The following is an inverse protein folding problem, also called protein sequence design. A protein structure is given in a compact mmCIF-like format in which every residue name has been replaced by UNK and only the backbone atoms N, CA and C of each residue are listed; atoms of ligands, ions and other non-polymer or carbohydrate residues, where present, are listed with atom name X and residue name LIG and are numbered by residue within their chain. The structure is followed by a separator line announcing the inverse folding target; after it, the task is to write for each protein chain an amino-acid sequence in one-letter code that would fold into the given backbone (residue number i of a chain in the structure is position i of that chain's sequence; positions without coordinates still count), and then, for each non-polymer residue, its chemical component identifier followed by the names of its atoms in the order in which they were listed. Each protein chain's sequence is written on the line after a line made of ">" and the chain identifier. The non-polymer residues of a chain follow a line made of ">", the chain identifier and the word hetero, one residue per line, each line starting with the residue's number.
data_IF_392091254320
#
_entry.id   IF_392091254320
#
_cell.length_a   1.000
_cell.length_b   1.000
_cell.length_c   1.000
_cell.angle_alpha   90.00
_cell.angle_beta   90.00
_cell.angle_gamma   90.00
#
_symmetry.space_group_name_H-M   'P 1'
#
loop_
_entity.id
_entity.type
_entity.pdbx_description
1 polymer ?
#
# COMPACT_ATOMS: atom_id res chain seq x y z
N UNK A 1 -3.12 41.26 2.71
CA UNK A 1 -4.71 40.04 2.02
C UNK A 1 -3.10 38.74 1.53
N UNK A 2 -4.14 37.83 2.18
CA UNK A 2 -3.01 36.63 2.48
C UNK A 2 -3.61 35.96 0.93
N UNK A 3 -2.38 35.49 0.54
CA UNK A 3 -2.44 34.67 -1.58
C UNK A 3 -4.25 34.66 -1.06
N UNK A 4 -5.30 34.33 -2.24
CA UNK A 4 -6.11 33.16 -1.95
C UNK A 4 -6.24 32.45 -2.69
N UNK A 5 -5.09 31.81 -3.39
CA UNK A 5 -4.84 30.44 -4.24
C UNK A 5 -3.69 29.89 -3.22
N UNK A 6 -3.19 28.63 -3.21
CA UNK A 6 -3.15 27.60 -2.38
C UNK A 6 -2.94 26.24 -3.57
N UNK A 7 -1.31 26.15 -4.03
CA UNK A 7 -0.97 24.83 -4.64
C UNK A 7 -0.09 23.65 -3.18
N UNK A 8 -0.81 22.79 -3.19
CA UNK A 8 -0.03 21.86 -2.22
C UNK A 8 0.03 20.54 -3.53
N UNK A 9 1.39 20.11 -3.50
CA UNK A 9 1.49 19.11 -4.59
C UNK A 9 2.55 17.68 -3.79
N UNK A 10 1.53 16.74 -3.70
CA UNK A 10 1.88 15.73 -3.00
C UNK A 10 2.46 14.60 -3.95
N UNK A 11 3.46 14.21 -4.11
CA UNK A 11 4.30 13.43 -4.66
C UNK A 11 4.56 13.81 -6.21
N UNK A 12 4.25 15.27 -6.10
CA UNK A 12 4.32 16.48 -7.55
C UNK A 12 3.07 16.37 -8.30
N UNK A 13 2.16 15.99 -7.65
CA UNK A 13 0.71 16.37 -7.94
C UNK A 13 0.13 17.09 -7.94
N UNK A 14 0.25 18.30 -8.25
CA UNK A 14 -0.45 19.68 -8.20
C UNK A 14 -1.61 20.01 -7.79
N UNK A 15 -2.17 20.05 -6.40
CA UNK A 15 -3.81 20.37 -6.07
C UNK A 15 -4.42 22.14 -6.12
N UNK A 16 -4.75 22.19 -6.82
CA UNK A 16 -5.00 24.14 -6.96
C UNK A 16 -6.35 24.02 -5.48
N UNK A 17 -5.97 24.93 -4.83
CA UNK A 17 -7.25 25.43 -4.19
C UNK A 17 -7.46 26.94 -4.36
N UNK A 18 -8.81 27.17 -4.76
CA UNK A 18 -8.78 28.54 -4.64
C UNK A 18 -10.25 29.10 -3.68
N UNK A 19 -9.47 30.28 -2.82
CA UNK A 19 -10.68 30.62 -1.85
C UNK A 19 -11.68 31.71 -2.03
N UNK A 20 -12.82 31.42 -2.13
CA UNK A 20 -13.34 32.21 -2.68
C UNK A 20 -13.80 33.53 -1.52
N UNK A 21 -14.29 34.28 -1.12
CA UNK A 21 -14.85 35.74 -0.35
C UNK A 21 -15.48 35.49 0.74
N UNK A 22 -16.27 34.37 0.61
CA UNK A 22 -16.61 33.84 2.03
C UNK A 22 -15.80 33.22 3.33
N UNK A 23 -14.71 32.94 2.71
CA UNK A 23 -13.28 32.16 3.42
C UNK A 23 -12.77 33.47 3.90
N UNK A 24 -12.83 33.66 5.17
CA UNK A 24 -11.62 34.61 6.08
C UNK A 24 -9.87 34.73 5.61
N UNK A 25 -9.07 35.67 5.78
CA UNK A 25 -8.07 35.59 5.47
C UNK A 25 -6.85 34.64 6.54
N UNK A 26 -7.97 35.00 8.01
CA UNK A 26 -6.92 33.89 9.32
C UNK A 26 -7.63 32.54 8.70
N UNK A 27 -8.64 32.17 8.06
CA UNK A 27 -8.71 30.29 7.78
C UNK A 27 -7.74 30.14 7.08
N UNK A 28 -7.62 31.13 5.50
CA UNK A 28 -6.83 30.75 4.47
C UNK A 28 -5.52 30.68 4.92
N UNK A 29 -4.85 31.42 6.25
CA UNK A 29 -3.76 31.01 7.02
C UNK A 29 -3.78 30.02 7.44
N UNK A 30 -4.53 29.54 8.04
CA UNK A 30 -4.55 28.39 9.05
C UNK A 30 -4.16 27.07 7.91
N UNK A 31 -4.90 26.94 7.10
CA UNK A 31 -4.68 25.80 5.95
C UNK A 31 -3.77 26.09 5.25
N UNK A 32 -2.86 27.07 5.31
CA UNK A 32 -1.07 27.64 4.67
C UNK A 32 -0.27 27.18 5.44
N UNK A 33 -0.46 27.19 6.95
CA UNK A 33 0.36 27.05 8.02
C UNK A 33 0.07 25.56 7.76
N UNK A 34 -0.68 24.52 8.59
CA UNK A 34 -1.34 23.38 8.29
C UNK A 34 -0.73 22.43 7.52
N UNK A 35 -0.11 23.30 5.82
CA UNK A 35 0.04 22.33 4.93
C UNK A 35 1.74 22.61 4.45
N UNK A 36 2.64 23.43 5.36
CA UNK A 36 3.35 23.85 4.91
C UNK A 36 4.80 23.80 4.97
N UNK A 37 4.86 22.00 5.24
CA UNK A 37 5.77 21.05 5.53
C UNK A 37 5.31 20.12 3.85
N UNK A 38 4.82 20.33 3.48
CA UNK A 38 4.36 19.40 1.86
C UNK A 38 5.17 20.88 0.87
N UNK A 39 6.40 20.60 1.05
CA UNK A 39 7.15 20.87 0.12
C UNK A 39 7.47 20.90 -1.20
N UNK A 40 7.09 19.98 -1.74
CA UNK A 40 6.92 19.09 -3.00
C UNK A 40 6.56 19.68 -4.04
N UNK A 41 6.92 20.25 -5.38
CA UNK A 41 6.72 21.19 -6.27
C UNK A 41 5.76 20.65 -7.28
N UNK A 42 4.67 20.86 -7.80
CA UNK A 42 3.77 20.98 -8.97
C UNK A 42 4.60 20.63 -10.25
N UNK A 43 5.02 19.19 -10.33
CA UNK A 43 5.26 18.29 -11.75
C UNK A 43 4.22 18.40 -12.92
N UNK A 44 3.10 17.68 -12.53
CA UNK A 44 1.97 17.73 -13.29
C UNK A 44 0.73 18.03 -12.85
N UNK A 45 -0.40 18.48 -13.06
CA UNK A 45 -1.40 19.32 -12.73
C UNK A 45 -2.39 17.98 -12.00
N UNK A 46 -2.90 18.40 -11.09
CA UNK A 46 -3.66 17.34 -10.45
C UNK A 46 -5.35 18.27 -10.53
N UNK A 47 -6.25 18.06 -9.21
CA UNK A 47 -7.43 18.35 -9.03
C UNK A 47 -7.26 20.19 -8.94
N UNK A 48 -9.09 20.83 -8.86
CA UNK A 48 -8.62 21.94 -8.57
C UNK A 48 -9.84 22.10 -7.97
N UNK A 49 -9.98 22.78 -6.70
CA UNK A 49 -10.76 23.17 -5.54
C UNK A 49 -11.19 24.09 -5.19
N UNK A 50 -12.49 25.38 -5.65
CA UNK A 50 -13.13 26.07 -4.83
C UNK A 50 -13.40 25.98 -3.60
N UNK A 51 -12.88 26.83 -2.71
CA UNK A 51 -13.47 26.56 -1.47
C UNK A 51 -14.45 28.07 -0.87
N UNK A 52 -15.20 27.65 0.23
CA UNK A 52 -16.42 28.60 0.52
C UNK A 52 -16.28 28.08 1.99
N UNK A 53 -17.35 28.80 2.58
CA UNK A 53 -17.89 28.68 4.11
C UNK A 53 -19.40 28.74 3.73
N UNK A 54 -20.09 29.43 2.78
CA UNK A 54 -21.20 29.17 1.87
C UNK A 54 -21.74 27.89 1.02
N UNK A 55 -23.02 28.04 1.26
CA UNK A 55 -23.48 26.93 0.37
C UNK A 55 -23.47 27.21 -1.37
N UNK A 56 -22.14 26.54 -1.95
CA UNK A 56 -22.73 25.30 -3.12
C UNK A 56 -22.27 23.65 -2.17
N UNK A 57 -22.61 22.94 -1.72
CA UNK A 57 -22.63 21.52 -1.22
C UNK A 57 -22.99 20.66 -2.55
N UNK A 58 -21.97 19.50 -2.67
CA UNK A 58 -22.90 18.87 -3.81
C UNK A 58 -22.17 19.54 -5.29
N UNK A 59 -21.76 20.57 -5.43
CA UNK A 59 -20.59 20.70 -6.87
C UNK A 59 -19.50 20.18 -6.44
N UNK A 60 -19.42 19.37 -7.92
CA UNK A 60 -18.07 18.74 -7.93
C UNK A 60 -16.92 19.75 -8.61
N UNK A 61 -15.64 19.63 -7.75
CA UNK A 61 -14.54 20.84 -7.29
C UNK A 61 -15.18 21.87 -6.93
N UNK A 62 -15.64 21.83 -5.96
CA UNK A 62 -15.88 22.41 -4.66
C UNK A 62 -16.13 21.73 -3.28
N UNK A 63 -15.84 22.46 -2.49
CA UNK A 63 -15.36 22.52 -0.82
C UNK A 63 -16.19 23.55 -0.43
N UNK A 64 -17.46 23.07 0.29
CA UNK A 64 -17.68 24.26 0.65
C UNK A 64 -18.81 23.88 2.30
N UNK A 65 -18.20 24.41 3.19
CA UNK A 65 -18.25 23.95 5.07
C UNK A 65 -18.90 25.01 5.39
N UNK A 66 -19.98 24.46 6.85
CA UNK A 66 -20.37 26.00 7.34
C UNK A 66 -19.46 26.20 8.91
N UNK A 67 -17.84 25.59 8.54
CA UNK A 67 -17.13 25.84 10.19
C UNK A 67 -15.56 25.50 9.69
N UNK A 68 -14.57 26.26 10.09
CA UNK A 68 -13.68 26.61 9.99
C UNK A 68 -12.73 24.49 9.96
N UNK A 69 -13.24 24.21 10.88
CA UNK A 69 -12.82 22.93 11.02
C UNK A 69 -13.50 21.64 10.30
N UNK A 70 -14.65 21.93 9.81
CA UNK A 70 -15.28 20.90 8.99
C UNK A 70 -14.64 21.42 7.79
N UNK A 71 -14.12 22.46 6.56
CA UNK A 71 -13.48 23.31 6.26
C UNK A 71 -12.32 22.38 5.64
N UNK A 72 -11.13 22.71 6.95
CA UNK A 72 -9.76 21.96 6.99
C UNK A 72 -9.94 20.29 7.05
N UNK A 73 -11.08 19.85 7.60
CA UNK A 73 -10.91 18.12 7.43
C UNK A 73 -11.20 17.81 6.03
N UNK A 74 -12.31 18.41 5.23
CA UNK A 74 -12.40 18.13 3.53
C UNK A 74 -11.38 18.62 2.96
N UNK A 75 -10.84 19.60 3.27
CA UNK A 75 -9.39 20.22 2.30
C UNK A 75 -8.29 18.69 2.69
N UNK A 76 -8.41 18.42 3.90
CA UNK A 76 -6.87 17.46 4.30
C UNK A 76 -7.93 16.18 3.37
N UNK A 77 -8.75 15.71 3.83
CA UNK A 77 -9.44 14.61 2.82
C UNK A 77 -9.34 14.84 1.63
N UNK A 78 -9.27 15.75 0.67
CA UNK A 78 -8.88 16.08 -0.79
C UNK A 78 -7.72 15.76 -1.06
N UNK A 79 -7.03 16.25 -0.28
CA UNK A 79 -5.57 16.06 -0.32
C UNK A 79 -4.74 14.69 -0.23
N UNK A 80 -5.25 13.84 0.83
CA UNK A 80 -4.90 13.08 0.99
C UNK A 80 -5.25 11.64 -0.12
N UNK A 81 -6.85 11.81 -0.91
CA UNK A 81 -7.18 11.06 -2.16
C UNK A 81 -6.19 11.80 -3.47
N UNK A 82 -5.83 13.05 -3.52
CA UNK A 82 -4.93 13.03 -4.29
C UNK A 82 -3.34 12.72 -4.05
N UNK A 83 -2.97 12.54 -3.26
CA UNK A 83 -1.50 11.42 -2.36
C UNK A 83 -1.72 10.07 -3.12
N UNK A 84 -3.05 9.58 -2.91
CA UNK A 84 -3.30 8.07 -3.45
C UNK A 84 -2.88 7.99 -4.80
N UNK A 85 -4.09 9.32 -5.59
CA UNK A 85 -3.86 9.62 -7.06
C UNK A 85 -2.63 9.89 -7.50
N UNK A 86 -1.61 10.17 -6.58
CA UNK A 86 -0.42 10.82 -7.50
C UNK A 86 0.68 9.75 -7.31
N UNK A 87 0.42 8.57 -6.59
CA UNK A 87 1.06 7.17 -6.88
C UNK A 87 0.26 6.42 -8.10
N UNK A 88 -0.68 6.31 -8.44
CA UNK A 88 -1.48 5.57 -9.70
C UNK A 88 -0.70 5.10 -10.43
N UNK A 89 -0.32 4.14 -10.59
CA UNK A 89 0.64 3.20 -11.75
C UNK A 89 2.03 3.62 -11.96
N UNK A 90 2.76 3.97 -10.42
CA UNK A 90 3.73 4.82 -10.38
C UNK A 90 4.51 4.45 -9.17
N UNK A 91 3.83 4.55 -8.14
CA UNK A 91 4.43 4.52 -6.87
C UNK A 91 3.99 3.58 -5.82
N UNK A 92 4.50 2.58 -5.51
CA UNK A 92 3.66 1.55 -4.07
C UNK A 92 3.30 2.50 -3.13
N UNK A 93 1.73 2.66 -2.96
CA UNK A 93 1.05 3.46 -2.24
C UNK A 93 0.55 2.72 -0.87
N UNK A 94 1.06 3.12 0.37
CA UNK A 94 0.98 2.09 1.53
C UNK A 94 0.04 2.80 2.55
N UNK A 95 -0.88 2.65 2.84
CA UNK A 95 -1.78 3.11 3.54
C UNK A 95 -1.46 3.16 5.00
N UNK A 96 -0.35 3.90 5.57
CA UNK A 96 0.59 3.70 6.76
C UNK A 96 1.19 4.99 7.08
N UNK A 97 1.54 5.02 8.62
CA UNK A 97 2.94 6.17 9.27
C UNK A 97 3.83 5.63 8.89
N UNK A 98 5.18 6.90 8.93
CA UNK A 98 5.78 6.11 8.88
C UNK A 98 7.03 7.71 9.14
N UNK A 99 8.09 6.85 9.99
CA UNK A 99 9.57 7.87 9.97
C UNK A 99 10.58 7.56 9.55
N UNK A 100 11.72 8.51 9.58
CA UNK A 100 12.49 8.43 8.91
C UNK A 100 13.79 9.01 10.02
N UNK A 101 14.75 7.18 10.12
CA UNK A 101 15.80 7.33 10.96
C UNK A 101 17.21 8.54 10.38
N UNK A 102 18.02 8.85 11.28
CA UNK A 102 18.96 9.90 11.13
C UNK A 102 19.93 9.64 9.71
N UNK A 103 20.08 8.55 9.68
CA UNK A 103 20.58 8.51 8.18
C UNK A 103 19.96 8.22 7.28
N UNK A 104 18.33 8.33 6.64
CA UNK A 104 17.56 8.30 6.17
C UNK A 104 16.60 6.83 5.93
N UNK A 105 17.19 5.89 6.92
CA UNK A 105 15.84 4.58 6.48
C UNK A 105 14.99 4.99 7.23
N UNK A 106 13.95 4.62 6.46
CA UNK A 106 12.73 5.05 6.81
C UNK A 106 11.75 3.23 7.27
N UNK A 107 10.75 3.41 8.65
CA UNK A 107 10.13 2.68 9.31
C UNK A 107 8.71 2.58 8.74
N UNK A 108 8.08 2.17 8.03
CA UNK A 108 6.67 1.98 7.70
C UNK A 108 6.07 1.28 8.76
N UNK A 109 4.87 1.55 9.53
CA UNK A 109 3.98 0.85 10.31
C UNK A 109 2.47 0.88 9.35
N UNK A 110 2.13 0.04 9.44
CA UNK A 110 0.80 -0.50 8.96
C UNK A 110 0.07 -1.04 9.77
N UNK A 111 -1.57 -1.40 9.62
CA UNK A 111 -2.36 -2.08 10.24
C UNK A 111 -3.73 -1.47 10.27
N UNK A 112 -4.57 -2.28 11.16
CA UNK A 112 -6.16 -1.93 10.89
C UNK A 112 -6.37 -0.68 11.46
N UNK A 113 -7.26 -0.38 11.29
CA UNK A 113 -7.90 1.04 11.99
C UNK A 113 -8.11 0.98 13.57
N UNK A 114 -7.11 1.77 14.28
CA UNK A 114 -7.37 1.52 15.59
C UNK A 114 -6.06 0.83 15.67
N UNK A 115 -5.02 0.01 15.26
CA UNK A 115 -4.07 -0.27 15.93
C UNK A 115 -3.11 0.19 16.29
N UNK A 116 -3.15 1.76 16.51
CA UNK A 116 -2.17 2.37 17.03
C UNK A 116 -1.26 3.67 16.07
N UNK A 117 -1.46 3.57 14.74
CA UNK A 117 -0.52 4.44 13.72
C UNK A 117 -0.76 5.69 14.42
N UNK A 118 -1.52 6.55 14.37
CA UNK A 118 -1.92 7.77 14.86
C UNK A 118 -1.06 8.12 16.20
N UNK A 119 -1.30 7.39 17.32
CA UNK A 119 0.14 7.33 18.67
C UNK A 119 0.96 6.72 18.38
N UNK A 120 1.62 6.38 17.64
CA UNK A 120 2.79 5.99 17.82
C UNK A 120 3.56 6.96 16.76
N UNK A 121 3.14 7.27 15.56
CA UNK A 121 4.06 8.72 15.00
C UNK A 121 3.55 9.94 15.74
N UNK A 122 2.30 10.31 16.44
CA UNK A 122 2.43 11.22 17.26
C UNK A 122 3.40 11.40 18.43
N UNK A 123 4.15 10.14 18.84
CA UNK A 123 4.91 10.24 19.76
C UNK A 123 6.32 10.44 19.54
N UNK A 124 6.47 9.25 18.05
CA UNK A 124 7.81 9.06 17.94
C UNK A 124 8.11 9.84 16.49
N UNK A 125 7.28 11.43 15.85
CA UNK A 125 7.75 11.83 15.39
C UNK A 125 8.48 13.13 15.69
N UNK A 126 8.13 13.37 17.54
CA UNK A 126 9.02 14.28 18.29
C UNK A 126 10.77 13.76 18.60
N UNK A 127 11.24 12.49 17.56
CA UNK A 127 12.56 11.89 18.06
C UNK A 127 12.92 11.79 16.79
N UNK A 128 11.94 11.36 15.74
CA UNK A 128 12.69 10.78 14.44
C UNK A 128 12.32 11.43 13.43
N UNK A 129 11.97 11.80 11.94
CA UNK A 129 11.87 12.21 11.36
C UNK A 129 10.71 12.17 10.36
N UNK A 130 9.52 12.96 10.97
CA UNK A 130 8.25 12.46 10.84
C UNK A 130 7.92 12.07 9.06
N UNK A 131 7.85 11.24 8.47
CA UNK A 131 7.41 11.22 6.97
C UNK A 131 5.85 11.88 6.61
N UNK A 132 4.91 11.11 7.29
CA UNK A 132 4.01 11.15 7.14
C UNK A 132 2.93 10.18 7.77
N UNK A 133 1.83 10.28 7.99
CA UNK A 133 0.55 9.30 9.02
C UNK A 133 -0.65 8.36 7.91
N UNK A 134 -0.23 8.77 6.90
CA UNK A 134 -1.46 8.49 6.24
C UNK A 134 -0.62 7.80 4.92
N UNK A 135 -0.18 8.28 4.06
CA UNK A 135 0.10 7.57 2.38
C UNK A 135 1.66 7.46 2.23
N UNK A 136 2.36 6.33 2.64
CA UNK A 136 4.25 6.35 2.28
C UNK A 136 3.92 5.60 0.39
N UNK A 137 4.77 6.63 -0.08
CA UNK A 137 4.56 6.01 -1.28
C UNK A 137 6.31 6.27 -1.98
N UNK A 138 6.26 4.30 -2.33
CA UNK A 138 7.34 3.99 -2.49
C UNK A 138 7.89 3.69 -4.14
N UNK A 139 9.20 3.99 -4.51
CA UNK A 139 9.48 3.70 -5.68
C UNK A 139 9.95 2.60 -6.07
N UNK A 140 10.40 1.72 -7.11
CA UNK A 140 10.33 0.60 -7.52
C UNK A 140 12.03 0.06 -6.67
N UNK A 141 13.15 1.20 -6.68
CA UNK A 141 14.27 1.02 -6.01
C UNK A 141 13.71 1.16 -4.65
N UNK A 142 13.10 1.35 -3.95
CA UNK A 142 13.26 1.11 -2.34
C UNK A 142 13.06 3.02 -1.99
N UNK A 143 13.62 3.86 -2.74
CA UNK A 143 12.82 5.36 -2.64
C UNK A 143 12.08 5.76 -1.96
N UNK A 144 11.85 6.44 -0.76
CA UNK A 144 10.47 6.86 -0.20
C UNK A 144 10.24 8.26 -0.24
N UNK A 145 8.89 8.75 -0.85
CA UNK A 145 9.25 9.81 -1.03
C UNK A 145 8.34 11.12 -0.22
N UNK A 146 8.84 11.95 0.33
CA UNK A 146 8.25 12.49 2.09
C UNK A 146 6.97 12.67 1.42
N UNK A 147 5.97 12.87 2.30
CA UNK A 147 4.33 13.09 2.17
C UNK A 147 4.12 13.90 3.93
N UNK A 148 4.94 15.00 4.43
CA UNK A 148 4.22 15.57 5.86
C UNK A 148 3.50 16.35 5.97
N UNK A 149 2.21 15.81 5.52
CA UNK A 149 0.83 16.29 5.65
C UNK A 149 0.90 16.46 7.30
N UNK A 150 -0.47 17.39 7.57
CA UNK A 150 -0.52 18.14 8.85
C UNK A 150 -1.40 16.38 9.46
N UNK A 151 -0.73 16.52 10.86
CA UNK A 151 -1.68 15.37 11.93
C UNK A 151 -2.35 16.01 12.40
N UNK A 152 -3.69 15.29 12.29
CA UNK A 152 -5.45 15.20 12.99
C UNK A 152 -4.95 14.62 14.32
N UNK A 153 -4.76 15.40 15.01
CA UNK A 153 -4.59 14.90 16.24
C UNK A 153 -6.29 15.45 17.22
N UNK A 154 -6.77 14.99 18.06
CA UNK A 154 -8.01 15.79 18.69
C UNK A 154 -7.67 16.80 19.10
N UNK A 155 -8.36 17.65 19.05
CA UNK A 155 -8.40 19.15 19.58
C UNK A 155 -9.48 18.70 21.26
N UNK A 156 -9.38 19.15 22.36
CA UNK A 156 -9.91 19.35 23.55
C UNK A 156 -11.04 19.98 23.23
N UNK A 157 -12.30 18.88 23.61
CA UNK A 157 -13.41 19.33 23.38
C UNK A 157 -14.59 19.80 22.92
N UNK A 158 -14.14 19.77 21.46
CA UNK A 158 -14.30 20.45 19.83
C UNK A 158 -15.34 19.15 19.31
N UNK A 159 -14.72 17.96 19.53
CA UNK A 159 -15.26 16.70 18.70
C UNK A 159 -14.71 16.62 17.25
N UNK A 160 -13.63 17.78 16.80
CA UNK A 160 -12.89 18.07 15.77
C UNK A 160 -11.56 17.73 15.87
N UNK A 161 -10.89 17.59 14.70
CA UNK A 161 -9.42 17.19 14.76
C UNK A 161 -8.96 18.63 14.48
N UNK A 162 -7.47 18.87 15.14
CA UNK A 162 -7.15 20.08 14.88
C UNK A 162 -5.96 19.91 14.06
N UNK A 163 -5.64 20.55 13.07
CA UNK A 163 -4.75 20.24 11.65
C UNK A 163 -4.09 21.44 11.83
N UNK A 164 -2.50 21.03 12.11
CA UNK A 164 -1.45 22.01 12.42
C UNK A 164 -0.62 20.77 11.66
N UNK A 165 0.64 22.03 10.94
CA UNK A 165 2.04 21.54 10.58
C UNK A 165 2.42 20.10 11.58
N UNK A 166 3.36 19.70 10.68
CA UNK A 166 4.39 18.33 11.64
C UNK A 166 5.37 19.56 12.49
N UNK A 167 5.89 20.92 12.05
CA UNK A 167 6.61 21.51 12.64
C UNK A 167 6.20 22.30 13.61
N UNK A 168 5.20 23.02 13.60
CA UNK A 168 4.55 23.86 14.43
C UNK A 168 3.52 22.26 15.61
N UNK A 169 3.87 21.33 15.05
CA UNK A 169 3.37 20.24 16.05
C UNK A 169 4.34 19.66 17.10
N UNK A 170 5.44 20.38 16.76
CA UNK A 170 7.10 20.38 17.43
C UNK A 170 7.49 18.71 16.89
N UNK A 171 6.91 18.23 15.53
CA UNK A 171 7.97 17.02 14.92
C UNK A 171 9.14 17.25 14.43
N UNK A 172 9.74 16.44 14.43
CA UNK A 172 11.10 16.82 13.75
C UNK A 172 11.72 16.95 12.48
N UNK A 173 12.20 17.68 11.80
CA UNK A 173 12.16 17.46 10.78
C UNK A 173 12.84 16.15 10.22
N UNK A 174 12.58 16.28 8.34
CA UNK A 174 13.41 15.13 7.99
C UNK A 174 14.69 15.11 8.09
N UNK A 175 15.80 13.89 8.18
CA UNK A 175 17.33 14.29 8.10
C UNK A 175 17.44 14.82 6.70
N UNK A 176 18.79 14.99 6.37
CA UNK A 176 19.63 15.61 5.35
C UNK A 176 20.05 14.29 4.42
N UNK A 177 19.23 13.12 4.33
CA UNK A 177 19.70 11.96 3.85
C UNK A 177 18.62 11.23 2.86
N UNK A 178 18.91 10.53 1.87
CA UNK A 178 17.77 10.21 0.66
C UNK A 178 16.58 9.46 1.54
N UNK A 179 15.73 9.29 1.55
CA UNK A 179 14.58 8.36 2.21
C UNK A 179 14.38 7.01 1.61
N UNK A 180 14.79 6.13 1.90
CA UNK A 180 14.78 4.44 1.98
C UNK A 180 14.10 3.63 2.92
N UNK A 181 13.33 2.37 1.76
CA UNK A 181 12.18 1.80 3.19
C UNK A 181 13.36 0.99 3.64
N UNK A 182 13.38 0.66 4.76
CA UNK A 182 14.36 0.27 5.52
C UNK A 182 13.72 -1.16 6.52
N UNK A 183 12.07 -0.70 6.47
CA UNK A 183 10.95 -1.43 7.03
C UNK A 183 9.67 -1.34 6.88
N UNK A 184 9.28 -2.58 7.49
CA UNK A 184 7.03 -2.53 7.06
C UNK A 184 6.69 -3.76 8.06
N UNK A 185 6.21 -2.78 9.14
CA UNK A 185 5.96 -3.36 10.28
C UNK A 185 4.05 -3.38 10.01
N UNK A 186 3.94 -4.45 10.56
CA UNK A 186 2.51 -4.64 10.96
C UNK A 186 1.97 -4.44 12.48
N UNK A 187 1.33 -3.11 12.48
CA UNK A 187 1.17 -3.35 13.94
C UNK A 187 -0.30 -4.40 14.91
N UNK A 188 -0.26 -4.89 15.23
CA UNK A 188 -0.67 -5.49 16.32
C UNK A 188 -0.68 -5.29 18.00
N UNK A 189 -1.66 -3.92 17.94
CA UNK A 189 -1.74 -3.60 18.96
C UNK A 189 -2.86 -4.38 20.06
N UNK A 190 -1.88 -5.23 21.68
CA UNK A 190 -2.20 -5.26 22.59
C UNK A 190 -2.48 -4.86 24.05
N UNK A 191 -3.51 -4.26 24.63
CA UNK A 191 -3.70 -3.99 25.87
C UNK A 191 -2.92 -5.25 27.16
N UNK A 192 -3.58 -5.91 26.55
CA UNK A 192 -3.06 -7.52 27.02
C UNK A 192 -2.00 -8.32 26.85
N UNK A 193 -0.77 -6.97 25.58
CA UNK A 193 0.42 -7.82 25.24
C UNK A 193 1.33 -7.46 25.82
N UNK A 194 2.99 -8.22 25.48
CA UNK A 194 3.98 -8.08 26.09
C UNK A 194 4.42 -7.20 26.89
N UNK A 195 5.08 -7.17 27.86
CA UNK A 195 5.43 -5.92 28.27
C UNK A 195 6.44 -5.11 27.40
N UNK A 196 7.57 -6.06 26.93
CA UNK A 196 8.23 -4.99 25.97
C UNK A 196 7.72 -5.81 24.36
N UNK A 197 7.83 -5.26 23.75
CA UNK A 197 7.43 -5.47 22.35
C UNK A 197 8.22 -6.34 21.16
N UNK A 198 7.55 -7.30 21.18
CA UNK A 198 8.01 -8.41 20.06
C UNK A 198 8.24 -7.91 18.28
N UNK A 199 9.07 -8.38 17.75
CA UNK A 199 9.31 -8.03 16.10
C UNK A 199 9.02 -9.80 16.28
N UNK A 200 7.81 -9.89 15.01
CA UNK A 200 7.94 -11.96 14.15
C UNK A 200 7.84 -11.46 12.95
N UNK A 201 8.75 -12.57 12.34
CA UNK A 201 8.60 -12.49 11.09
C UNK A 201 7.42 -12.83 10.64
N UNK A 202 7.00 -12.64 9.34
CA UNK A 202 5.73 -12.65 8.57
C UNK A 202 5.84 -13.43 7.11
N UNK A 203 5.48 -14.26 6.85
CA UNK A 203 5.90 -15.21 5.40
C UNK A 203 4.86 -14.25 4.56
N UNK A 204 5.46 -14.46 3.70
CA UNK A 204 5.06 -13.04 2.41
C UNK A 204 3.69 -13.15 2.22
N UNK A 205 3.35 -14.66 1.78
CA UNK A 205 1.55 -14.91 1.63
C UNK A 205 0.65 -14.04 2.35
N UNK A 206 1.03 -14.40 3.96
CA UNK A 206 0.73 -13.93 5.30
C UNK A 206 0.46 -11.97 5.10
N UNK A 207 1.74 -11.78 4.76
CA UNK A 207 1.94 -10.33 4.54
C UNK A 207 0.94 -9.54 3.69
N UNK A 208 1.26 -9.95 2.55
CA UNK A 208 0.68 -9.68 1.46
C UNK A 208 -1.13 -9.68 1.87
N UNK A 209 -1.79 -10.89 2.11
CA UNK A 209 -2.99 -10.87 2.14
C UNK A 209 -3.70 -9.35 3.63
N UNK A 210 -2.37 -9.47 4.73
CA UNK A 210 -2.26 -8.17 5.46
C UNK A 210 -2.41 -6.93 5.07
N UNK A 211 -1.46 -6.76 3.70
CA UNK A 211 -1.10 -5.78 2.86
C UNK A 211 -2.12 -5.58 1.87
N UNK A 212 -2.87 -5.81 1.46
CA UNK A 212 -3.80 -5.40 0.33
C UNK A 212 -4.58 -4.81 0.53
N UNK A 213 -5.63 -4.31 1.91
CA UNK A 213 -6.49 -3.91 2.25
C UNK A 213 -6.05 -2.38 2.13
N UNK A 214 -5.20 -2.68 2.78
CA UNK A 214 -3.72 -1.20 3.35
C UNK A 214 -2.86 -0.65 1.52
N UNK A 215 -2.71 -1.04 0.68
CA UNK A 215 -2.49 -0.93 -0.88
C UNK A 215 -3.61 -0.45 -1.60
N UNK A 216 -3.08 1.23 -2.03
CA UNK A 216 -4.06 1.91 -3.32
C UNK A 216 -3.23 1.63 -4.35
N UNK A 217 -4.46 1.32 -5.10
CA UNK A 217 -4.45 1.31 -6.56
C UNK A 217 -3.46 0.14 -7.08
N UNK A 218 -3.10 -0.91 -6.01
CA UNK A 218 -1.92 -2.03 -6.30
C UNK A 218 -1.79 -2.75 -7.85
N UNK A 219 -3.62 -3.03 -8.45
CA UNK A 219 -3.46 -3.45 -9.67
C UNK A 219 -3.13 -2.75 -10.61
N UNK A 220 -2.81 -1.74 -10.47
CA UNK A 220 -2.49 -0.79 -11.77
C UNK A 220 -1.05 -0.38 -11.53
N UNK A 221 -0.15 -0.76 -10.63
CA UNK A 221 0.60 -1.12 -10.47
C UNK A 221 1.60 -2.00 -11.57
N UNK A 222 2.84 -1.78 -12.12
CA UNK A 222 3.54 -2.25 -13.08
C UNK A 222 4.48 -3.71 -12.18
N UNK A 223 3.61 -4.79 -13.23
CA UNK A 223 4.51 -5.96 -12.34
C UNK A 223 4.40 -5.81 -10.25
N UNK A 224 2.96 -6.12 -10.54
CA UNK A 224 2.52 -5.00 -8.85
C UNK A 224 3.19 -6.31 -7.86
N UNK A 225 3.53 -7.37 -8.02
CA UNK A 225 3.31 -8.59 -7.03
C UNK A 225 4.82 -8.74 -6.73
N UNK A 226 5.90 -8.68 -7.98
CA UNK A 226 6.93 -8.69 -7.94
C UNK A 226 7.73 -7.65 -7.35
N UNK A 227 7.36 -5.66 -7.55
CA UNK A 227 7.52 -5.23 -7.16
C UNK A 227 7.29 -4.65 -5.51
N UNK A 228 6.37 -5.16 -4.71
CA UNK A 228 5.91 -5.58 -3.35
C UNK A 228 7.24 -6.72 -2.67
N UNK A 229 7.14 -8.45 -3.85
CA UNK A 229 8.00 -8.99 -3.02
C UNK A 229 9.78 -8.66 -3.24
N UNK A 230 10.18 -7.89 -4.28
CA UNK A 230 11.16 -7.36 -4.62
C UNK A 230 11.85 -6.19 -3.54
N UNK A 231 10.76 -5.32 -2.88
CA UNK A 231 10.84 -4.29 -1.59
C UNK A 231 11.41 -5.34 -0.26
N UNK A 232 10.25 -6.28 -0.25
CA UNK A 232 10.48 -7.08 0.55
C UNK A 232 11.01 -7.65 1.42
N UNK A 233 12.12 -8.50 0.01
CA UNK A 233 12.61 -8.96 0.36
C UNK A 233 14.26 -8.00 0.62
N UNK A 234 14.02 -6.46 -0.35
CA UNK A 234 15.59 -5.94 0.11
C UNK A 234 15.48 -5.08 1.64
N UNK A 235 14.08 -5.51 2.04
CA UNK A 235 14.27 -5.06 3.69
C UNK A 235 14.53 -6.00 4.68
N UNK A 236 14.43 -7.32 4.39
CA UNK A 236 14.16 -8.66 5.38
C UNK A 236 13.24 -8.90 5.37
N UNK A 237 11.90 -8.59 4.88
CA UNK A 237 10.67 -9.24 4.89
C UNK A 237 9.58 -8.50 5.81
N UNK A 238 8.70 -8.65 6.10
CA UNK A 238 7.73 -7.73 6.90
C UNK A 238 7.64 -8.33 8.20
N UNK A 239 7.44 -7.49 9.00
CA UNK A 239 7.39 -8.01 11.13
C UNK A 239 5.67 -7.63 11.45
N UNK A 240 5.52 -8.88 12.52
CA UNK A 240 4.81 -7.83 13.28
C UNK A 240 5.51 -7.68 14.04
N UNK A 241 4.89 -6.16 14.81
CA UNK A 241 4.95 -5.51 15.75
C UNK A 241 3.60 -5.98 16.52
N UNK A 242 4.00 -7.01 17.84
CA UNK A 242 3.42 -6.73 19.48
C UNK A 242 3.75 -6.03 20.05
N UNK A 243 2.76 -5.20 20.94
CA UNK A 243 3.00 -4.41 21.81
C UNK A 243 1.87 -3.63 22.23
N UNK A 244 2.20 -3.11 23.60
CA UNK A 244 1.24 -2.52 24.46
C UNK A 244 1.28 -0.94 24.38
N UNK A 245 1.93 -0.56 24.52
CA UNK A 245 2.26 0.81 24.49
C UNK A 245 3.65 1.53 23.39
N UNK A 246 2.73 2.35 22.62
CA UNK A 246 3.84 3.12 21.86
C UNK A 246 5.34 3.50 21.99
N UNK A 247 5.68 3.82 23.43
CA UNK A 247 6.69 4.39 23.57
C UNK A 247 7.79 3.43 23.88
N UNK A 248 7.29 1.90 24.13
CA UNK A 248 8.38 0.54 24.16
C UNK A 248 8.73 0.06 23.12
N UNK A 249 7.95 0.73 22.06
CA UNK A 249 8.13 0.43 20.46
C UNK A 249 10.05 1.26 20.13
N UNK A 250 10.05 2.45 20.56
CA UNK A 250 11.29 3.12 19.80
C UNK A 250 12.24 2.69 20.36
N UNK A 251 12.69 1.75 21.08
CA UNK A 251 14.67 1.27 21.14
C UNK A 251 14.52 0.16 20.06
N UNK A 252 13.22 -0.34 19.59
CA UNK A 252 13.46 -1.24 18.52
C UNK A 252 13.81 -0.66 17.47
N UNK A 253 13.57 0.73 16.63
CA UNK A 253 13.87 1.41 15.64
C UNK A 253 15.47 1.32 15.52
N UNK A 254 16.08 1.64 16.32
CA UNK A 254 17.70 1.43 16.95
C UNK A 254 18.29 0.69 15.91
N UNK A 255 17.26 -0.81 16.02
CA UNK A 255 18.01 -2.23 15.71
C UNK A 255 17.47 -2.65 14.34
N UNK A 256 16.54 -1.52 13.79
CA UNK A 256 16.72 -1.79 12.51
C UNK A 256 17.49 -2.04 11.26
N UNK A 257 17.84 -2.61 10.01
CA UNK A 257 18.82 -3.37 9.05
C UNK A 257 18.80 -1.84 8.40
N UNK A 258 20.37 -2.28 7.47
CA UNK A 258 20.24 -1.93 6.59
C UNK A 258 19.26 -2.07 5.27
N UNK A 259 18.95 -1.43 4.39
CA UNK A 259 17.98 -2.29 3.37
C UNK A 259 19.00 -2.18 2.00
N UNK A 260 19.18 -3.91 1.47
CA UNK A 260 20.03 -4.09 0.40
C UNK A 260 19.07 -3.46 -0.56
N UNK A 261 19.86 -3.34 -1.40
CA UNK A 261 19.28 -3.02 -2.93
C UNK A 261 18.48 -4.14 -3.85
N UNK A 262 17.36 -3.26 -4.03
CA UNK A 262 16.51 -3.72 -4.80
C UNK A 262 16.94 -4.99 -5.82
N UNK A 263 16.47 -5.87 -5.61
CA UNK A 263 16.71 -6.68 -6.88
C UNK A 263 15.28 -6.82 -8.27
N UNK A 264 15.57 -6.00 -9.22
CA UNK A 264 14.67 -6.02 -10.20
C UNK A 264 14.19 -8.04 -10.46
N UNK A 265 12.99 -8.38 -10.11
CA UNK A 265 12.34 -9.76 -11.24
C UNK A 265 11.51 -8.68 -12.02
N UNK A 266 11.23 -9.53 -13.14
CA UNK A 266 10.37 -9.60 -14.09
C UNK A 266 9.50 -10.35 -14.40
N UNK A 267 8.04 -10.24 -13.85
CA UNK A 267 7.27 -11.20 -13.83
C UNK A 267 7.57 -12.51 -15.23
N UNK A 268 7.24 -13.85 -14.92
CA UNK A 268 7.59 -14.85 -15.51
C UNK A 268 6.40 -14.75 -16.45
N UNK A 269 7.04 -14.52 -17.76
CA UNK A 269 5.78 -14.44 -19.05
C UNK A 269 6.08 -15.91 -19.39
N UNK A 270 4.34 -16.31 -19.02
CA UNK A 270 3.56 -17.67 -20.06
C UNK A 270 4.17 -18.06 -21.24
N UNK A 271 4.70 -18.72 -21.52
CA UNK A 271 5.40 -18.60 -22.67
C UNK A 271 4.12 -18.77 -24.03
N UNK A 272 3.80 -18.04 -24.85
CA UNK A 272 2.94 -18.62 -26.12
C UNK A 272 2.99 -19.97 -26.70
N UNK A 273 3.44 -20.86 -25.70
CA UNK A 273 3.63 -21.92 -26.66
C UNK A 273 2.68 -23.02 -27.25
N UNK A 274 3.06 -23.79 -28.33
CA UNK A 274 1.91 -24.42 -29.21
C UNK A 274 0.92 -25.27 -28.53
N UNK A 275 -0.21 -25.27 -28.19
CA UNK A 275 -0.81 -26.17 -27.68
C UNK A 275 -1.60 -27.01 -28.34
N UNK A 276 -1.74 -28.29 -27.91
CA UNK A 276 -2.92 -29.16 -28.73
C UNK A 276 -3.95 -28.98 -28.43
N UNK A 277 -4.80 -28.83 -28.98
CA UNK A 277 -6.03 -28.61 -29.15
C UNK A 277 -7.35 -29.14 -27.82
N UNK A 278 -7.57 -28.39 -27.17
CA UNK A 278 -8.59 -29.07 -26.04
C UNK A 278 -7.31 -28.92 -24.46
N UNK A 279 -6.04 -28.58 -24.54
CA UNK A 279 -5.10 -28.42 -23.70
C UNK A 279 -5.33 -27.15 -22.77
N UNK A 280 -4.64 -26.93 -21.48
CA UNK A 280 -4.89 -25.99 -20.76
C UNK A 280 -3.75 -25.24 -20.70
N UNK A 281 -3.48 -24.34 -20.64
CA UNK A 281 -2.69 -23.13 -20.53
C UNK A 281 -2.68 -21.73 -19.55
N UNK A 282 -1.70 -21.32 -18.65
CA UNK A 282 -1.78 -20.16 -17.58
C UNK A 282 -2.81 -18.83 -19.22
N UNK A 283 -3.22 -18.34 -18.37
CA UNK A 283 -3.52 -16.79 -18.88
C UNK A 283 -2.72 -15.92 -18.73
N UNK A 284 -2.01 -15.59 -20.09
CA UNK A 284 -0.93 -14.84 -20.44
C UNK A 284 -0.81 -13.23 -19.31
N UNK A 285 -2.01 -12.87 -19.25
CA UNK A 285 -2.09 -11.69 -18.52
C UNK A 285 -1.97 -11.56 -16.96
N UNK A 286 -1.94 -12.75 -16.66
CA UNK A 286 -1.85 -13.24 -14.93
C UNK A 286 -0.26 -12.92 -14.69
N UNK A 287 0.00 -12.16 -13.58
CA UNK A 287 1.23 -11.75 -12.84
C UNK A 287 0.87 -12.88 -11.71
N UNK A 288 2.25 -13.54 -11.54
CA UNK A 288 1.98 -14.10 -10.22
C UNK A 288 3.67 -14.39 -9.70
N UNK A 289 3.64 -15.22 -8.46
CA UNK A 289 4.66 -15.29 -7.88
C UNK A 289 4.94 -16.32 -7.23
N UNK A 290 5.62 -17.15 -6.73
CA UNK A 290 5.66 -18.42 -5.83
C UNK A 290 6.59 -18.22 -4.76
N UNK A 291 6.43 -17.89 -3.53
CA UNK A 291 7.09 -18.18 -1.91
C UNK A 291 6.75 -19.13 -1.40
N UNK A 292 7.74 -19.78 -0.40
CA UNK A 292 7.33 -20.97 0.39
C UNK A 292 6.20 -21.98 -0.11
N UNK A 293 6.44 -22.49 -1.48
CA UNK A 293 5.63 -23.37 -2.18
C UNK A 293 3.88 -22.84 -2.11
N UNK A 294 3.63 -21.30 -1.98
CA UNK A 294 2.81 -20.64 -2.42
C UNK A 294 2.92 -20.14 -3.06
N UNK A 295 1.46 -20.16 -4.38
CA UNK A 295 1.98 -19.08 -5.61
C UNK A 295 0.38 -18.23 -5.60
N UNK A 296 0.56 -17.11 -5.34
CA UNK A 296 0.21 -15.57 -5.22
C UNK A 296 -0.04 -15.29 -7.01
N UNK A 297 -1.64 -15.11 -7.57
CA UNK A 297 -1.95 -14.45 -8.43
C UNK A 297 -2.51 -13.25 -8.77
N UNK A 298 -2.23 -12.02 -9.60
CA UNK A 298 -2.83 -11.22 -9.77
C UNK A 298 -3.62 -11.21 -10.74
N UNK A 299 -4.88 -11.10 -11.58
CA UNK A 299 -5.36 -10.58 -12.17
C UNK A 299 -6.30 -9.42 -12.13
N UNK A 300 -6.70 -8.59 -13.19
CA UNK A 300 -7.09 -7.92 -13.32
C UNK A 300 -7.34 -6.99 -11.89
N UNK A 301 -7.74 -6.74 -10.77
CA UNK A 301 -7.97 -6.19 -9.42
C UNK A 301 -7.81 -7.17 -8.25
N UNK A 302 -8.00 -8.68 -9.21
CA UNK A 302 -7.64 -9.71 -7.58
C UNK A 302 -6.51 -10.68 -7.79
N UNK A 303 -6.51 -10.80 -6.07
CA UNK A 303 -5.18 -10.54 -5.67
C UNK A 303 -6.02 -12.51 -5.18
N UNK A 304 -4.86 -13.23 -5.45
CA UNK A 304 -5.45 -14.82 -4.75
C UNK A 304 -4.15 -15.92 -5.06
N UNK A 305 -4.25 -16.51 -3.31
CA UNK A 305 -3.28 -17.80 -3.38
C UNK A 305 -3.66 -18.70 -3.56
N UNK A 306 -2.92 -19.71 -4.25
CA UNK A 306 -3.90 -20.76 -5.05
C UNK A 306 -3.64 -21.87 -3.64
N UNK A 307 -3.98 -22.92 -3.35
CA UNK A 307 -3.96 -23.96 -2.31
C UNK A 307 -4.24 -25.26 -2.72
N UNK A 308 -4.77 -25.97 -1.91
CA UNK A 308 -4.22 -27.66 -1.90
C UNK A 308 -3.52 -27.91 -3.73
N UNK A 309 -4.17 -28.71 -4.60
CA UNK A 309 -3.38 -29.18 -5.44
C UNK A 309 -2.75 -28.44 -6.66
N UNK A 310 -3.64 -26.83 -6.37
CA UNK A 310 -4.08 -25.67 -7.64
C UNK A 310 -2.51 -25.16 -7.70
N UNK A 311 -0.89 -25.19 -6.90
CA UNK A 311 0.07 -24.85 -7.12
C UNK A 311 0.91 -26.43 -7.83
N UNK A 312 0.68 -27.22 -7.77
CA UNK A 312 1.25 -28.35 -8.38
C UNK A 312 0.45 -28.25 -9.90
N UNK A 313 -0.83 -28.04 -10.13
CA UNK A 313 -1.03 -27.66 -11.36
C UNK A 313 -0.73 -26.03 -11.84
N UNK A 314 -0.77 -25.10 -11.13
CA UNK A 314 0.18 -24.25 -11.75
C UNK A 314 1.48 -24.36 -12.47
N UNK A 315 2.51 -25.14 -11.72
CA UNK A 315 3.61 -25.28 -11.99
C UNK A 315 3.69 -25.92 -13.23
N UNK A 316 2.98 -27.44 -13.39
CA UNK A 316 2.55 -28.20 -14.88
C UNK A 316 2.30 -26.97 -15.85
N UNK A 317 1.59 -26.25 -15.54
CA UNK A 317 0.87 -25.38 -16.58
C UNK A 317 1.92 -24.15 -17.22
N UNK A 318 3.89 -24.40 -16.80
CA UNK A 318 4.62 -23.69 -17.26
C UNK A 318 4.92 -23.97 -18.59
N UNK A 319 3.94 -25.02 -18.90
CA UNK A 319 3.74 -25.17 -20.83
C UNK A 319 2.13 -25.31 -20.64
N UNK A 320 1.55 -25.25 -21.92
CA UNK A 320 0.24 -26.18 -22.55
C UNK A 320 0.25 -27.51 -21.81
N UNK A 321 -0.72 -27.83 -21.34
CA UNK A 321 -0.65 -29.43 -20.95
C UNK A 321 -1.78 -30.08 -20.69
N UNK A 322 -2.40 -31.12 -21.02
CA UNK A 322 -3.27 -32.06 -21.37
C UNK A 322 -3.97 -32.12 -19.58
N UNK A 323 -5.22 -32.61 -19.78
CA UNK A 323 -5.72 -33.21 -18.03
C UNK A 323 -4.94 -34.25 -17.69
N UNK A 324 -4.85 -35.17 -18.75
CA UNK A 324 -3.96 -36.35 -17.99
C UNK A 324 -2.81 -36.19 -18.04
N UNK A 325 -2.06 -35.63 -18.24
CA UNK A 325 -0.19 -34.94 -17.96
C UNK A 325 -0.59 -33.87 -16.65
N UNK A 326 -1.77 -33.46 -16.20
CA UNK A 326 -1.85 -32.33 -15.57
C UNK A 326 -2.32 -33.48 -14.14
N UNK A 327 -3.18 -34.61 -14.03
CA UNK A 327 -3.18 -35.33 -13.64
C UNK A 327 -2.68 -36.08 -12.67
N UNK A 328 -0.65 -36.53 -13.66
CA UNK A 328 -0.37 -36.94 -13.48
C UNK A 328 0.80 -36.67 -12.64
N UNK A 329 0.76 -35.34 -13.06
CA UNK A 329 1.82 -34.09 -12.33
C UNK A 329 1.15 -34.01 -11.13
N UNK A 330 0.51 -33.73 -10.47
CA UNK A 330 -0.61 -33.88 -9.07
C UNK A 330 -0.54 -35.03 -8.24
N UNK A 331 -0.73 -36.20 -9.01
CA UNK A 331 -0.29 -37.26 -8.92
C UNK A 331 1.18 -37.60 -8.43
N UNK A 332 1.81 -37.38 -9.04
CA UNK A 332 3.53 -37.49 -8.45
C UNK A 332 3.83 -36.63 -7.33
N UNK A 333 2.77 -35.06 -7.54
CA UNK A 333 3.42 -34.59 -5.85
C UNK A 333 2.32 -34.74 -5.11
N UNK A 334 1.68 -35.05 -5.09
CA UNK A 334 0.60 -35.52 -3.71
C UNK A 334 0.03 -36.97 -3.29
N UNK A 335 0.47 -38.36 -4.32
CA UNK A 335 0.27 -39.31 -4.69
C UNK A 335 -1.16 -39.50 -4.84
N UNK A 336 -1.49 -40.62 -4.86
CA UNK A 336 -3.14 -40.93 -5.52
C UNK A 336 -3.58 -40.96 -4.87
N UNK A 337 -5.13 -40.48 -4.59
CA UNK A 337 -6.54 -40.65 -4.04
C UNK A 337 -6.66 -41.61 -3.10
N UNK A 338 -6.78 -41.34 -1.40
CA UNK A 338 -7.32 -42.74 -1.53
C UNK A 338 -8.57 -43.25 -1.81
N UNK A 339 -9.61 -42.33 -2.39
CA UNK A 339 -11.05 -43.24 -3.24
C UNK A 339 -10.79 -42.53 -4.56
N UNK A 340 -12.10 -43.34 -5.34
CA UNK A 340 -11.79 -42.73 -6.42
C UNK A 340 -10.77 -42.34 -7.51
N UNK A 341 -11.35 -41.55 -8.86
CA UNK A 341 -10.29 -40.96 -9.74
C UNK A 341 -9.76 -40.01 -9.66
N UNK A 342 -8.13 -39.97 -9.79
CA UNK A 342 -7.16 -38.41 -9.32
C UNK A 342 -8.14 -37.50 -10.51
N UNK A 343 -8.44 -37.74 -11.82
CA UNK A 343 -8.58 -36.94 -12.90
C UNK A 343 -9.85 -35.99 -12.53
N UNK A 344 -10.50 -36.70 -11.39
CA UNK A 344 -12.00 -35.67 -11.21
C UNK A 344 -11.74 -34.57 -10.23
N UNK A 345 -10.82 -34.66 -9.16
CA UNK A 345 -10.62 -33.51 -8.25
C UNK A 345 -9.84 -32.58 -8.98
N UNK A 346 -8.93 -33.20 -10.13
CA UNK A 346 -8.03 -32.05 -10.81
C UNK A 346 -8.79 -31.70 -11.74
N UNK A 347 -9.53 -32.25 -12.79
CA UNK A 347 -10.62 -31.30 -13.42
C UNK A 347 -11.59 -30.35 -13.02
N UNK A 348 -11.93 -30.45 -11.71
CA UNK A 348 -13.00 -29.69 -10.87
C UNK A 348 -11.82 -28.32 -10.60
N UNK A 349 -10.69 -28.58 -9.72
CA UNK A 349 -10.03 -27.26 -9.72
C UNK A 349 -9.80 -26.61 -11.24
N UNK A 350 -9.44 -26.89 -11.89
CA UNK A 350 -8.78 -26.57 -13.83
C UNK A 350 -10.40 -25.96 -13.83
N UNK A 351 -11.67 -26.47 -13.58
CA UNK A 351 -12.84 -25.22 -14.10
C UNK A 351 -12.82 -24.28 -13.25
N UNK A 352 -12.48 -24.29 -11.74
CA UNK A 352 -12.35 -23.66 -10.91
C UNK A 352 -11.41 -22.23 -11.22
N UNK A 353 -10.34 -22.33 -11.72
CA UNK A 353 -9.13 -21.65 -12.21
C UNK A 353 -9.55 -20.95 -13.50
N UNK A 354 -10.15 -21.87 -14.30
CA UNK A 354 -10.99 -20.84 -15.56
C UNK A 354 -11.89 -20.10 -15.55
N UNK A 355 -12.74 -20.60 -14.46
CA UNK A 355 -13.69 -19.50 -14.14
C UNK A 355 -13.24 -18.09 -13.54
N UNK A 356 -12.15 -18.06 -12.94
CA UNK A 356 -11.54 -17.32 -12.29
C UNK A 356 -10.62 -16.51 -13.66
N UNK A 357 -10.59 -17.30 -14.64
CA UNK A 357 -9.60 -16.59 -15.82
C UNK A 357 -8.08 -16.69 -15.43
N UNK A 358 -7.58 -17.47 -14.69
CA UNK A 358 -6.61 -18.08 -14.25
C UNK A 358 -5.87 -18.64 -15.49
N UNK A 359 -6.47 -19.18 -16.24
CA UNK A 359 -6.59 -20.78 -16.94
C UNK A 359 -7.42 -20.91 -18.07
N UNK A 360 -6.84 -21.02 -19.19
CA UNK A 360 -7.69 -21.10 -20.47
C UNK A 360 -7.70 -22.17 -21.25
N UNK A 361 -8.56 -22.76 -21.28
CA UNK A 361 -8.55 -24.44 -22.32
C UNK A 361 -8.15 -23.56 -23.92
N UNK A 362 -8.01 -24.49 -24.72
CA UNK A 362 -7.38 -23.82 -25.71
C UNK A 362 -8.40 -24.64 -26.71
N UNK A 363 -8.97 -23.98 -27.86
CA UNK A 363 -10.08 -24.68 -28.58
C UNK A 363 -9.91 -26.11 -29.56
N UNK A 364 -10.71 -26.98 -29.08
CA UNK A 364 -10.73 -27.90 -30.20
C UNK A 364 -10.81 -27.29 -31.61
N UNK A 365 -10.23 -28.01 -32.39
CA UNK A 365 -10.30 -28.01 -33.86
C UNK A 365 -11.85 -28.22 -33.93
N UNK A 366 -12.76 -27.80 -34.80
CA UNK A 366 -14.34 -27.59 -35.22
C UNK A 366 -14.38 -29.06 -36.21
#
# INVERSE_FOLDING_TARGET
>A
MSARELTVAPFGLGVRLSFDETVPDAVIASVQESWSDVTDVAERPGTAHRIAMTEPVGIAGVIAQPSEEALAEHIGAALTVAAADACRGRLLSIHASALALPDGRVVAFTGRPGAGKSTLISLAGRRYGYVTDETVAVRRDGTVLPFRKPIALHADGSGWKRHRSPAASGMLPLPEAPLRLAGLWLLARDPHGPDEPELEDVGFDEALRALLPELSWFAELPSALHHLADLVDAIGGVRRLRYREAESVLPLLVGVGEPAAVQRTEPGVSANAPAAPGAFRRDARTEWIERDGVVSCLRGSLVESLTGIAPALWRALGHPATLEELTAAVVAEHGAPPEGEAQEPVAAVLAELAERGLVERTASPD
#
